data_IF_013812076012
#
_entry.id   IF_013812076012
#
_cell.length_a   1.000
_cell.length_b   1.000
_cell.length_c   1.000
_cell.angle_alpha   90.00
_cell.angle_beta   90.00
_cell.angle_gamma   90.00
#
_symmetry.space_group_name_H-M   'P 1'
#
loop_
_entity.id
_entity.type
_entity.pdbx_description
1 polymer ?
#
# COMPACT_ATOMS: atom_id res chain seq x y z
N UNK A 1 -8.91 -20.46 12.32
CA UNK A 1 -7.60 -19.78 12.37
C UNK A 1 -8.09 -18.66 11.34
N UNK A 2 -8.30 -17.09 11.90
CA UNK A 2 -8.09 -15.77 11.41
C UNK A 2 -6.89 -15.92 11.04
N UNK A 3 -6.23 -16.20 9.90
CA UNK A 3 -5.46 -15.39 9.28
C UNK A 3 -5.12 -14.16 9.30
N UNK A 4 -4.69 -12.97 9.72
CA UNK A 4 -4.88 -11.60 9.22
C UNK A 4 -4.07 -11.31 8.20
N UNK A 5 -5.03 -11.27 6.99
CA UNK A 5 -4.77 -11.06 5.80
C UNK A 5 -4.33 -9.59 5.52
N UNK A 6 -2.37 -9.59 5.19
CA UNK A 6 -2.25 -8.61 4.63
C UNK A 6 -2.53 -8.16 3.39
N UNK A 7 -3.34 -8.03 3.25
CA UNK A 7 -4.06 -7.11 1.91
C UNK A 7 -3.51 -5.60 1.39
N UNK A 8 -2.33 -5.82 0.72
CA UNK A 8 -1.11 -4.41 0.54
C UNK A 8 -2.60 -3.56 -0.61
N UNK A 9 -3.51 -2.78 -0.47
CA UNK A 9 -4.17 -1.98 -0.99
C UNK A 9 -3.14 -0.89 -0.99
N UNK A 10 -2.49 -0.60 -1.63
CA UNK A 10 -1.43 0.24 -2.11
C UNK A 10 -1.78 0.78 -3.83
N UNK A 11 -2.07 -0.45 -4.63
CA UNK A 11 -2.32 0.09 -6.00
C UNK A 11 -4.00 0.90 -6.13
N UNK A 12 -4.79 0.54 -5.35
CA UNK A 12 -6.19 1.36 -5.61
C UNK A 12 -6.58 2.98 -5.39
N UNK A 13 -5.34 3.24 -4.93
CA UNK A 13 -5.40 4.87 -5.36
C UNK A 13 -4.60 5.66 -6.29
N UNK A 14 -4.08 4.73 -7.07
CA UNK A 14 -3.60 5.24 -8.29
C UNK A 14 -4.78 4.87 -9.67
N UNK A 15 -5.57 4.41 -9.22
CA UNK A 15 -6.49 4.25 -10.10
C UNK A 15 -7.35 5.71 -10.96
N UNK A 16 -7.61 6.59 -9.41
CA UNK A 16 -8.10 8.02 -9.87
C UNK A 16 -7.22 9.17 -10.59
N UNK A 17 -6.03 8.55 -11.26
CA UNK A 17 -5.05 9.40 -11.44
C UNK A 17 -4.36 8.55 -12.84
N UNK A 18 -4.95 7.78 -13.40
CA UNK A 18 -4.45 7.17 -14.64
C UNK A 18 -5.18 7.44 -16.15
N UNK A 19 -6.14 7.75 -16.10
CA UNK A 19 -7.62 7.60 -17.01
C UNK A 19 -6.93 8.63 -17.87
N UNK A 20 -5.44 9.18 -18.18
CA UNK A 20 -5.01 9.87 -19.39
C UNK A 20 -5.01 9.25 -20.45
N UNK A 21 -4.43 8.38 -21.22
CA UNK A 21 -3.93 7.43 -22.31
C UNK A 21 -4.70 6.40 -22.30
N UNK A 22 -5.49 7.03 -23.70
CA UNK A 22 -6.38 5.65 -24.30
C UNK A 22 -5.07 5.46 -25.23
N UNK A 23 -5.10 3.75 -25.27
CA UNK A 23 -4.73 2.99 -26.33
C UNK A 23 -5.71 1.41 -26.04
N UNK A 24 -5.94 1.06 -27.61
CA UNK A 24 -7.18 0.13 -27.51
C UNK A 24 -6.77 -1.16 -27.04
N UNK A 25 -5.90 -0.92 -25.77
CA UNK A 25 -5.62 -2.11 -24.58
C UNK A 25 -6.68 -2.02 -23.82
N UNK A 26 -6.81 -3.26 -23.10
CA UNK A 26 -7.74 -3.17 -22.21
C UNK A 26 -7.09 -2.13 -21.04
N UNK A 27 -8.31 -1.60 -20.61
CA UNK A 27 -8.03 0.04 -19.51
C UNK A 27 -7.20 -1.13 -18.45
N UNK A 28 -6.22 -0.38 -17.76
CA UNK A 28 -5.25 -0.46 -16.42
C UNK A 28 -5.87 -1.16 -15.33
N UNK A 29 -7.02 -0.23 -14.92
CA UNK A 29 -8.23 -1.01 -14.37
C UNK A 29 -8.49 -2.23 -14.15
N UNK A 30 -9.28 -2.57 -15.34
CA UNK A 30 -9.97 -3.81 -15.42
C UNK A 30 -8.69 -5.07 -15.20
N UNK A 31 -7.30 -4.76 -15.34
CA UNK A 31 -6.15 -5.87 -15.04
C UNK A 31 -5.84 -6.02 -13.97
N UNK A 32 -6.42 -4.35 -13.25
CA UNK A 32 -5.82 -4.73 -11.83
C UNK A 32 -7.07 -5.66 -10.90
N UNK A 33 -7.96 -5.58 -11.49
CA UNK A 33 -9.29 -5.85 -10.74
C UNK A 33 -9.43 -7.59 -11.01
N UNK A 34 -8.70 -8.07 -12.34
CA UNK A 34 -8.62 -9.47 -12.12
C UNK A 34 -7.28 -10.06 -11.53
N UNK A 35 -6.46 -8.92 -11.70
CA UNK A 35 -5.07 -9.78 -10.62
C UNK A 35 -5.45 -9.48 -9.00
N UNK A 36 -6.35 -9.17 -8.24
CA UNK A 36 -7.17 -9.09 -7.08
C UNK A 36 -8.28 -10.32 -7.15
N UNK A 37 -8.81 -10.36 -8.31
CA UNK A 37 -9.82 -11.43 -7.65
C UNK A 37 -9.11 -12.79 -7.48
N UNK A 38 -7.81 -12.84 -8.66
CA UNK A 38 -7.21 -14.00 -8.56
C UNK A 38 -6.21 -14.03 -7.06
N UNK A 39 -5.96 -13.25 -6.53
CA UNK A 39 -4.88 -13.08 -5.32
C UNK A 39 -5.89 -13.39 -4.29
N UNK A 40 -7.21 -13.19 -4.44
CA UNK A 40 -8.31 -13.30 -2.81
C UNK A 40 -8.34 -15.35 -3.49
N UNK A 41 -8.39 -15.59 -4.29
CA UNK A 41 -8.91 -16.97 -4.45
C UNK A 41 -8.02 -17.79 -4.35
N UNK A 42 -7.06 -17.42 -4.58
CA UNK A 42 -5.22 -18.13 -4.23
C UNK A 42 -5.28 -18.10 -2.88
N UNK A 43 -5.06 -16.87 -2.12
CA UNK A 43 -5.16 -16.64 -0.82
C UNK A 43 -6.06 -17.54 0.09
N UNK A 44 -7.34 -18.25 -0.66
CA UNK A 44 -8.23 -19.30 0.61
C UNK A 44 -8.18 -20.27 -0.28
N UNK A 45 -7.31 -20.79 -0.80
CA UNK A 45 -6.36 -22.02 -1.36
C UNK A 45 -5.44 -22.21 -0.02
N UNK A 46 -5.62 -24.16 0.20
CA UNK A 46 -4.62 -24.23 1.16
C UNK A 46 -3.21 -24.78 0.68
N UNK A 47 -3.21 -24.00 -0.55
CA UNK A 47 -1.44 -24.44 -1.44
C UNK A 47 -1.26 -23.06 -1.47
N UNK A 48 -1.22 -21.73 -1.36
CA UNK A 48 -0.63 -20.65 -1.23
C UNK A 48 0.94 -20.44 -0.37
N UNK A 49 1.61 -20.08 -0.87
CA UNK A 49 3.20 -20.59 0.09
C UNK A 49 3.86 -19.16 0.65
N UNK A 50 4.10 -19.21 1.67
CA UNK A 50 4.99 -18.70 2.71
C UNK A 50 5.54 -18.10 2.32
N UNK A 51 6.12 -16.71 2.01
CA UNK A 51 7.28 -15.97 1.42
C UNK A 51 8.63 -15.62 2.75
N UNK A 52 7.74 -14.83 3.44
CA UNK A 52 8.12 -13.79 4.77
C UNK A 52 7.79 -14.63 6.39
N UNK A 53 7.84 -14.02 7.14
CA UNK A 53 7.25 -13.91 8.79
C UNK A 53 7.68 -13.02 9.27
N UNK A 54 6.91 -11.66 9.69
CA UNK A 54 7.20 -11.08 10.77
C UNK A 54 6.59 -10.90 12.00
N UNK A 55 7.13 -11.41 13.02
CA UNK A 55 6.40 -11.78 14.01
C UNK A 55 5.20 -12.85 13.76
N UNK A 56 4.22 -12.62 14.10
CA UNK A 56 2.81 -13.31 13.71
C UNK A 56 2.04 -13.00 12.18
N UNK A 57 2.93 -12.14 11.41
CA UNK A 57 2.01 -11.84 10.42
C UNK A 57 3.24 -12.52 9.06
N UNK A 58 2.22 -12.59 8.13
CA UNK A 58 2.78 -13.95 6.73
C UNK A 58 2.49 -13.06 5.82
N UNK A 59 3.33 -13.12 4.87
CA UNK A 59 3.60 -12.66 3.56
C UNK A 59 3.65 -13.74 2.28
N UNK A 60 2.35 -13.85 1.92
CA UNK A 60 2.45 -15.08 1.26
C UNK A 60 2.50 -14.80 -0.13
N UNK A 61 2.69 -15.82 -1.23
CA UNK A 61 3.03 -15.82 -2.77
C UNK A 61 1.96 -15.32 -3.65
N UNK A 62 0.74 -15.21 -3.83
CA UNK A 62 -0.44 -14.93 -4.15
C UNK A 62 -0.17 -13.10 -3.39
N UNK A 63 -0.04 -12.65 -2.40
CA UNK A 63 0.05 -10.95 -2.71
C UNK A 63 1.13 -10.67 -2.80
N UNK A 64 2.63 -11.36 -3.00
CA UNK A 64 3.22 -11.13 -4.27
C UNK A 64 3.35 -10.69 -5.27
N UNK A 65 2.67 -11.80 -5.66
CA UNK A 65 2.15 -12.03 -7.30
C UNK A 65 1.28 -10.62 -8.00
N UNK A 66 0.65 -10.54 -7.01
CA UNK A 66 -0.50 -9.31 -7.14
C UNK A 66 0.40 -8.29 -6.83
N UNK A 67 1.24 -7.78 -6.25
CA UNK A 67 1.70 -6.74 -5.76
C UNK A 67 2.99 -6.52 -6.77
N UNK A 68 3.27 -7.16 -7.31
CA UNK A 68 4.10 -6.83 -8.65
C UNK A 68 3.39 -6.89 -9.87
N UNK A 69 2.39 -7.77 -10.81
CA UNK A 69 1.32 -7.72 -11.78
C UNK A 69 1.03 -6.13 -11.44
N UNK A 70 0.99 -5.32 -10.31
CA UNK A 70 -0.34 -4.26 -10.19
C UNK A 70 0.76 -3.20 -9.80
N UNK A 71 2.09 -3.30 -10.09
CA UNK A 71 3.27 -2.40 -9.85
C UNK A 71 4.05 -2.20 -11.72
N UNK A 72 3.29 -3.74 -11.99
CA UNK A 72 4.13 -3.49 -13.85
C UNK A 72 2.91 -2.73 -14.68
N UNK A 73 1.85 -3.08 -14.34
CA UNK A 73 0.68 -2.43 -15.18
C UNK A 73 0.56 -0.73 -14.71
N UNK A 74 0.60 -0.51 -13.73
CA UNK A 74 0.86 0.78 -13.54
C UNK A 74 2.15 1.58 -14.06
N UNK A 75 3.11 0.79 -13.89
CA UNK A 75 4.27 1.39 -14.78
C UNK A 75 4.32 1.20 -16.26
N UNK A 76 3.17 0.71 -16.81
CA UNK A 76 3.05 0.75 -18.25
C UNK A 76 4.42 -0.60 -18.48
N UNK A 77 5.30 -1.74 -18.00
CA UNK A 77 5.79 -2.54 -17.98
C UNK A 77 5.62 -3.76 -18.53
N UNK A 78 6.09 -4.71 -19.10
CA UNK A 78 5.34 -5.88 -18.99
C UNK A 78 5.63 -6.76 -18.61
N UNK A 79 4.57 -7.95 -18.44
CA UNK A 79 4.73 -9.03 -17.39
C UNK A 79 5.76 -9.73 -16.98
N UNK A 80 6.59 -9.47 -16.21
CA UNK A 80 7.47 -10.51 -15.29
C UNK A 80 9.16 -9.35 -15.44
N UNK A 81 9.28 -8.29 -15.85
CA UNK A 81 9.75 -7.48 -16.22
C UNK A 81 10.18 -6.26 -14.92
N UNK A 82 9.39 -6.56 -13.87
CA UNK A 82 8.95 -5.67 -12.85
C UNK A 82 9.97 -6.09 -11.49
N UNK A 83 9.95 -5.23 -9.87
CA UNK A 83 10.99 -5.95 -9.25
C UNK A 83 10.67 -7.86 -8.87
N UNK A 84 11.75 -7.97 -8.67
CA UNK A 84 12.28 -9.18 -7.73
C UNK A 84 11.13 -9.57 -6.45
N UNK A 85 10.99 -10.97 -6.53
CA UNK A 85 9.74 -11.65 -5.21
C UNK A 85 10.29 -11.03 -3.67
N UNK A 86 12.06 -10.89 -3.32
CA UNK A 86 12.57 -10.27 -2.82
C UNK A 86 12.34 -8.71 -2.38
N UNK A 87 12.46 -7.90 -3.43
CA UNK A 87 11.89 -6.39 -3.38
C UNK A 87 10.10 -6.47 -3.18
N UNK A 88 9.64 -6.90 -3.61
CA UNK A 88 8.51 -7.00 -2.85
C UNK A 88 8.19 -7.65 -1.75
N UNK A 89 8.68 -8.23 -1.51
CA UNK A 89 8.25 -9.17 0.17
C UNK A 89 8.55 -8.21 0.93
N UNK A 90 9.93 -7.42 0.55
CA UNK A 90 10.74 -6.48 1.72
C UNK A 90 9.69 -4.85 1.60
N UNK A 91 9.11 -4.62 0.93
CA UNK A 91 8.58 -3.19 0.45
C UNK A 91 6.91 -3.90 1.37
N UNK A 92 6.02 -4.99 1.20
CA UNK A 92 5.06 -5.59 1.96
C UNK A 92 5.62 -5.25 3.52
N UNK A 93 7.20 -5.72 4.26
CA UNK A 93 6.90 -5.63 5.36
C UNK A 93 7.96 -4.73 5.49
N UNK A 94 8.19 -3.62 5.24
CA UNK A 94 8.63 -2.60 5.26
C UNK A 94 7.33 -1.58 5.77
N UNK A 95 5.81 -2.17 5.08
CA UNK A 95 4.51 -1.24 5.13
C UNK A 95 3.82 -1.86 6.34
N UNK A 96 4.47 -3.10 6.88
CA UNK A 96 3.24 -4.29 7.93
C UNK A 96 4.96 -3.72 9.44
N UNK A 97 5.43 -3.70 9.11
CA UNK A 97 6.27 -2.68 10.14
C UNK A 97 6.51 -1.27 10.96
N UNK A 98 6.28 -0.27 9.46
CA UNK A 98 5.40 0.94 9.26
C UNK A 98 4.55 0.83 10.28
N UNK A 99 3.25 0.57 10.38
CA UNK A 99 1.92 0.15 10.65
C UNK A 99 2.14 0.04 12.19
N UNK A 100 2.85 -1.16 12.42
CA UNK A 100 3.32 -1.19 13.72
C UNK A 100 4.03 -0.17 14.92
N UNK A 101 4.58 0.47 14.43
CA UNK A 101 5.32 1.75 14.97
C UNK A 101 4.35 2.55 15.37
N UNK A 102 3.79 3.00 14.07
CA UNK A 102 2.62 4.00 14.58
C UNK A 102 1.76 4.06 15.47
N UNK A 103 1.14 2.61 15.41
CA UNK A 103 0.46 2.21 16.60
C UNK A 103 1.03 2.28 18.03
N UNK A 104 2.28 1.98 18.05
CA UNK A 104 2.84 1.43 19.07
C UNK A 104 3.35 3.43 19.76
N UNK A 105 3.28 4.09 18.66
CA UNK A 105 3.62 5.01 18.86
C UNK A 105 2.64 6.09 19.18
N UNK A 106 1.00 5.94 19.26
CA UNK A 106 -0.19 6.37 19.00
C UNK A 106 -0.63 7.04 17.86
N UNK A 107 0.25 7.09 16.68
CA UNK A 107 -0.29 7.30 15.45
C UNK A 107 -0.86 7.04 14.60
N UNK A 108 -2.00 6.29 14.81
CA UNK A 108 -3.32 5.73 14.35
C UNK A 108 -4.08 6.62 13.77
N UNK A 109 -4.60 7.06 12.67
CA UNK A 109 -5.38 7.98 11.99
C UNK A 109 -6.84 7.60 12.90
N UNK A 110 -7.78 8.67 13.48
CA UNK A 110 -9.12 8.67 13.78
C UNK A 110 -10.06 7.91 12.50
N UNK A 111 -11.43 7.73 12.79
CA UNK A 111 -12.38 7.37 12.22
C UNK A 111 -12.85 8.56 10.94
N UNK A 112 -12.85 9.92 11.62
CA UNK A 112 -13.24 11.35 10.86
C UNK A 112 -11.98 11.18 9.89
N UNK A 113 -10.35 10.92 10.39
CA UNK A 113 -9.30 11.28 9.45
C UNK A 113 -9.51 10.10 8.50
N UNK A 114 -9.59 8.87 8.40
CA UNK A 114 -10.12 7.94 7.66
C UNK A 114 -10.86 8.32 6.17
N UNK A 115 -11.95 9.00 7.14
CA UNK A 115 -13.33 9.18 6.48
C UNK A 115 -13.06 10.59 5.60
N UNK A 116 -12.57 11.50 6.02
CA UNK A 116 -11.87 13.07 5.34
C UNK A 116 -10.62 12.07 3.98
N UNK A 117 -10.43 11.48 4.56
CA UNK A 117 -9.26 10.81 3.47
C UNK A 117 -10.08 9.97 2.52
N UNK A 118 -11.22 9.31 2.45
CA UNK A 118 -12.03 8.48 2.03
C UNK A 118 -12.54 9.91 0.55
N UNK A 119 -13.32 10.90 1.42
CA UNK A 119 -13.74 12.17 0.49
C UNK A 119 -13.14 12.83 -0.29
N UNK A 120 -11.70 12.80 -0.18
CA UNK A 120 -10.64 13.67 -0.58
C UNK A 120 -10.29 12.58 -1.86
N UNK A 121 -10.19 11.88 -1.80
CA UNK A 121 -9.72 10.82 -2.72
C UNK A 121 -10.49 9.93 -3.24
N UNK A 122 -11.57 8.67 -3.17
CA UNK A 122 -12.00 8.23 -3.50
C UNK A 122 -13.56 8.92 -3.83
N UNK A 123 -14.35 9.25 -3.04
CA UNK A 123 -15.37 9.65 -3.31
C UNK A 123 -15.32 10.84 -4.27
N UNK A 124 -13.99 11.78 -4.47
CA UNK A 124 -14.09 12.97 -5.29
C UNK A 124 -13.21 12.46 -6.94
N UNK A 125 -12.79 11.39 -6.67
CA UNK A 125 -12.26 10.71 -7.97
C UNK A 125 -14.20 10.27 -8.61
N UNK A 126 -14.75 9.39 -7.60
CA UNK A 126 -15.77 8.64 -8.56
C UNK A 126 -16.80 9.71 -9.09
N UNK A 127 -16.97 11.08 -8.45
CA UNK A 127 -17.74 11.86 -9.02
C UNK A 127 -17.36 12.24 -10.20
N UNK A 128 -16.26 12.05 -10.72
CA UNK A 128 -15.81 12.48 -12.08
C UNK A 128 -16.22 11.48 -12.89
N UNK A 129 -16.59 11.54 -14.48
CA UNK A 129 -17.02 10.78 -14.85
C UNK A 129 -15.38 9.55 -15.61
N UNK A 130 -14.48 9.88 -15.70
CA UNK A 130 -13.17 9.20 -15.91
C UNK A 130 -12.93 8.06 -14.97
N UNK A 131 -12.95 8.91 -13.33
CA UNK A 131 -12.86 8.40 -12.31
C UNK A 131 -13.85 7.17 -12.02
N UNK A 132 -15.06 7.44 -12.10
CA UNK A 132 -15.75 6.84 -12.15
C UNK A 132 -15.99 5.39 -13.19
N UNK A 133 -15.55 6.10 -14.16
CA UNK A 133 -15.33 4.90 -15.10
C UNK A 133 -14.00 3.39 -15.03
N UNK A 134 -13.38 4.34 -14.51
CA UNK A 134 -11.89 3.61 -14.03
C UNK A 134 -12.07 2.38 -12.99
N UNK A 135 -12.79 2.97 -12.32
CA UNK A 135 -13.45 2.34 -11.10
C UNK A 135 -14.70 1.48 -10.76
N UNK A 136 -15.17 1.60 -11.89
CA UNK A 136 -16.51 0.78 -11.99
C UNK A 136 -15.98 -0.40 -12.92
N UNK A 137 -14.89 -0.52 -13.67
CA UNK A 137 -14.32 -0.76 -14.50
C UNK A 137 -13.61 -2.29 -13.71
N UNK A 138 -12.62 -1.38 -12.39
CA UNK A 138 -11.76 -2.36 -11.74
C UNK A 138 -12.91 -3.21 -10.91
N UNK A 139 -14.12 -2.90 -10.77
CA UNK A 139 -15.06 -3.13 -9.41
C UNK A 139 -15.68 -4.69 -10.97
N UNK A 140 -15.83 -4.77 -12.09
CA UNK A 140 -16.68 -5.36 -12.70
C UNK A 140 -15.38 -6.33 -12.73
N UNK A 141 -13.92 -6.24 -13.00
CA UNK A 141 -13.02 -7.30 -13.65
C UNK A 141 -12.80 -7.99 -11.85
N UNK A 142 -12.80 -7.60 -10.72
CA UNK A 142 -12.38 -7.78 -9.60
C UNK A 142 -13.78 -8.84 -8.73
N UNK A 143 -14.96 -8.51 -9.45
CA UNK A 143 -16.11 -9.06 -9.57
C UNK A 143 -16.83 -8.68 -7.89
N UNK A 144 -16.37 -7.27 -7.34
CA UNK A 144 -16.60 -6.87 -6.01
C UNK A 144 -17.92 -5.76 -6.49
N UNK A 145 -18.96 -5.00 -5.80
CA UNK A 145 -19.17 -3.56 -5.82
C UNK A 145 -18.58 -2.59 -5.78
N UNK A 146 -18.99 -1.75 -5.46
CA UNK A 146 -18.40 0.10 -5.20
C UNK A 146 -18.42 -0.06 -3.47
N UNK A 147 -19.45 -0.49 -3.27
CA UNK A 147 -19.85 -0.51 -2.14
C UNK A 147 -18.55 -1.62 -1.50
N UNK A 148 -18.03 -2.56 -1.75
CA UNK A 148 -17.26 -3.31 -1.61
C UNK A 148 -15.67 -3.18 -1.58
N UNK A 149 -15.71 -2.18 -2.69
CA UNK A 149 -14.62 -1.04 -3.16
C UNK A 149 -13.87 -0.33 -2.25
N UNK A 150 -15.16 0.61 -1.67
CA UNK A 150 -15.22 1.74 -0.77
C UNK A 150 -14.41 0.64 0.54
N UNK A 151 -15.46 -0.18 1.10
CA UNK A 151 -14.73 -0.80 2.29
C UNK A 151 -13.68 -1.51 2.25
N UNK A 152 -13.22 -2.07 1.30
CA UNK A 152 -11.76 -2.22 1.35
C UNK A 152 -10.80 -1.29 1.65
N UNK A 153 -11.07 0.10 1.03
CA UNK A 153 -10.23 1.06 1.14
C UNK A 153 -10.34 1.53 2.65
N UNK A 154 -11.67 1.46 3.05
CA UNK A 154 -12.03 2.49 4.73
C UNK A 154 -10.65 1.38 5.05
N UNK A 155 -10.62 -0.02 5.20
CA UNK A 155 -9.62 -0.92 5.73
C UNK A 155 -8.37 -0.79 5.74
N UNK A 156 -8.05 -0.12 4.41
CA UNK A 156 -6.38 0.38 4.03
C UNK A 156 -5.97 1.63 4.19
N UNK A 157 -6.89 2.40 4.33
CA UNK A 157 -6.83 3.94 4.45
C UNK A 157 -6.20 4.17 6.21
N UNK A 158 -6.10 3.59 7.06
CA UNK A 158 -5.54 3.66 8.49
C UNK A 158 -4.14 3.52 8.33
N UNK A 159 -3.27 2.27 7.62
CA UNK A 159 -2.03 2.17 7.15
C UNK A 159 -1.78 3.44 5.75
N UNK A 160 -2.45 3.48 5.55
CA UNK A 160 -1.29 4.89 4.62
C UNK A 160 -1.70 6.34 5.47
N UNK A 161 -2.27 6.26 6.13
CA UNK A 161 -2.66 7.42 7.15
C UNK A 161 -0.94 7.38 7.81
N UNK A 162 -1.38 6.48 8.55
CA UNK A 162 -0.70 6.22 9.68
C UNK A 162 1.18 5.88 9.09
N UNK A 163 1.49 5.58 7.88
CA UNK A 163 2.69 5.83 7.62
C UNK A 163 3.34 7.26 7.32
N UNK A 164 2.24 8.58 6.91
CA UNK A 164 2.55 9.80 6.92
C UNK A 164 2.59 10.00 7.92
N UNK A 165 1.66 10.21 9.13
CA UNK A 165 2.35 10.72 10.49
C UNK A 165 3.99 10.08 11.21
N UNK A 166 3.42 9.03 11.07
CA UNK A 166 4.99 8.57 11.37
C UNK A 166 5.87 9.37 10.80
N UNK A 167 6.03 9.35 9.31
CA UNK A 167 7.23 10.20 8.64
C UNK A 167 7.22 11.56 9.36
N UNK A 168 5.97 12.26 9.55
CA UNK A 168 6.23 14.03 10.10
C UNK A 168 6.56 13.76 11.26
N UNK A 169 6.07 12.92 12.44
CA UNK A 169 6.62 12.51 13.63
C UNK A 169 8.14 12.76 13.66
N UNK A 170 8.61 11.45 12.54
CA UNK A 170 10.24 11.72 12.62
C UNK A 170 10.99 12.55 12.13
N UNK A 171 10.44 13.72 10.87
CA UNK A 171 10.84 14.57 10.80
C UNK A 171 10.71 15.88 11.69
N UNK A 172 9.45 15.48 12.75
CA UNK A 172 9.64 16.91 14.25
C UNK A 172 10.55 16.38 14.98
N UNK A 173 10.72 15.06 15.22
CA UNK A 173 11.47 14.86 16.24
C UNK A 173 13.51 14.89 15.87
N UNK A 174 13.57 14.89 14.74
CA UNK A 174 14.88 15.42 14.10
C UNK A 174 14.75 16.76 14.04
N UNK A 175 13.83 17.68 13.80
CA UNK A 175 14.15 19.17 13.90
C UNK A 175 14.21 19.24 15.22
N UNK A 176 13.53 19.31 16.40
CA UNK A 176 13.66 19.22 17.37
C UNK A 176 14.62 19.06 18.30
N UNK A 177 15.49 17.83 17.67
CA UNK A 177 16.68 16.99 18.58
C UNK A 177 18.25 18.41 17.91
N UNK A 178 17.75 19.18 16.80
CA UNK A 178 18.69 19.90 16.15
C UNK A 178 18.36 21.41 15.72
N UNK A 179 17.48 21.71 17.04
CA UNK A 179 17.19 23.06 17.45
C UNK A 179 16.65 23.94 15.52
N UNK A 180 16.11 23.16 15.23
CA UNK A 180 15.36 23.70 13.70
C UNK A 180 14.32 23.60 14.26
N UNK A 181 13.28 24.30 13.08
CA UNK A 181 11.95 24.40 13.39
C UNK A 181 11.40 23.39 12.09
N UNK A 182 10.27 23.27 12.79
CA UNK A 182 9.49 21.94 11.64
C UNK A 182 8.03 22.64 10.82
N UNK A 183 8.07 22.44 9.88
CA UNK A 183 6.99 22.93 9.20
C UNK A 183 6.56 22.24 8.06
N UNK A 184 5.49 21.55 8.32
CA UNK A 184 4.58 20.72 7.29
C UNK A 184 5.02 21.23 5.56
N UNK A 185 4.75 22.54 5.65
CA UNK A 185 4.99 22.87 4.43
C UNK A 185 6.04 23.15 3.49
N UNK A 186 7.42 23.19 4.25
CA UNK A 186 8.45 23.42 4.50
C UNK A 186 9.45 22.88 5.02
N UNK A 187 9.56 21.36 5.33
CA UNK A 187 10.02 21.11 6.31
C UNK A 187 11.43 20.68 5.87
N UNK A 188 12.75 20.95 6.43
CA UNK A 188 13.89 21.19 6.33
C UNK A 188 14.68 19.84 5.66
N UNK A 189 15.50 19.72 4.85
CA UNK A 189 16.09 19.14 4.04
C UNK A 189 16.76 17.83 4.74
N UNK A 190 17.30 18.34 5.85
CA UNK A 190 18.50 17.28 6.37
C UNK A 190 17.24 16.23 7.27
N UNK A 191 15.99 16.91 7.63
CA UNK A 191 14.98 16.38 8.02
C UNK A 191 14.13 15.22 7.40
N UNK A 192 13.99 15.98 6.03
CA UNK A 192 13.54 14.72 4.73
C UNK A 192 14.55 13.42 4.70
N UNK A 193 16.18 14.13 5.04
CA UNK A 193 16.85 13.04 4.64
C UNK A 193 17.07 11.65 5.82
N UNK A 194 17.17 12.57 6.70
CA UNK A 194 16.65 11.74 8.55
C UNK A 194 15.81 10.79 8.36
N UNK A 195 14.18 11.22 7.57
CA UNK A 195 13.28 10.38 7.44
C UNK A 195 13.57 9.09 6.10
N UNK A 196 14.32 9.64 5.09
CA UNK A 196 14.57 8.63 4.38
C UNK A 196 15.95 7.66 4.86
N UNK A 197 16.85 8.34 5.61
CA UNK A 197 17.27 7.11 6.09
C UNK A 197 16.68 6.10 6.76
N UNK A 198 15.96 6.45 8.27
CA UNK A 198 14.75 6.01 8.91
C UNK A 198 14.47 4.58 7.97
N UNK A 199 13.70 5.19 6.90
CA UNK A 199 12.90 4.24 5.80
C UNK A 199 13.88 2.69 5.47
N UNK A 200 15.22 3.58 4.94
CA UNK A 200 16.17 2.64 4.28
C UNK A 200 16.30 1.73 5.30
N UNK A 201 16.72 1.98 6.51
CA UNK A 201 17.00 1.05 7.41
C UNK A 201 16.05 0.50 8.15
N UNK A 202 14.88 0.14 8.02
CA UNK A 202 13.85 0.00 8.60
C UNK A 202 13.71 -1.58 8.94
N UNK A 203 13.80 -2.62 7.63
CA UNK A 203 14.33 -4.11 7.63
C UNK A 203 15.32 -4.46 8.37
N UNK A 204 16.23 -3.41 8.18
CA UNK A 204 17.18 -4.28 9.44
C UNK A 204 17.77 -3.77 10.77
N UNK A 205 16.79 -3.11 11.28
CA UNK A 205 16.36 -2.46 12.49
C UNK A 205 15.66 -3.74 12.98
N UNK A 206 14.87 -4.47 12.12
CA UNK A 206 13.74 -5.53 12.71
C UNK A 206 14.26 -6.81 12.51
N UNK A 207 15.41 -7.22 11.70
CA UNK A 207 16.05 -8.61 10.95
C UNK A 207 16.05 -9.55 11.87
N UNK A 208 16.08 -9.27 13.35
CA UNK A 208 15.51 -10.59 14.05
C UNK A 208 14.47 -11.12 14.26
N UNK A 209 13.36 -10.34 13.47
CA UNK A 209 12.19 -10.33 13.68
C UNK A 209 11.81 -10.87 12.75
N UNK A 210 12.35 -11.07 11.23
CA UNK A 210 11.84 -11.27 10.00
C UNK A 210 12.83 -12.46 9.61
N UNK A 211 11.58 -13.65 9.02
CA UNK A 211 12.22 -15.24 8.87
C UNK A 211 11.57 -15.01 7.10
N UNK A 212 12.82 -15.17 5.80
CA UNK A 212 12.21 -15.20 4.75
C UNK A 212 12.40 -16.56 4.67
N UNK A 213 11.45 -17.44 3.54
CA UNK A 213 11.57 -18.48 2.60
C UNK A 213 11.60 -18.33 1.46
N UNK A 214 12.03 -17.41 0.98
CA UNK A 214 12.68 -17.14 -0.47
C UNK A 214 14.10 -17.35 -1.07
N UNK A 215 14.95 -17.14 -1.81
CA UNK A 215 16.35 -16.86 -1.67
C UNK A 215 16.60 -15.66 -2.68
#
# INVERSE_FOLDING_TARGET
>A
KKFCVLFVGIVILAIAGISAYGTEEKPVESELGSYYEKAVDQENSETDVVMAVYKEKTVMKSVVEYQRKAQEALAGKPEGTGSSDREIVDDILKNVILQEEAEQRGLMPTEEEVEQYLQETVYAAYAMPEGKEGIDAYCASAGITYEEYVENLRDQAPRVLAKGKLKEAIAEEYCQSHGLTYDRLNTPQEALDAVEEYMSNLLELHKEEITYYIS
#
